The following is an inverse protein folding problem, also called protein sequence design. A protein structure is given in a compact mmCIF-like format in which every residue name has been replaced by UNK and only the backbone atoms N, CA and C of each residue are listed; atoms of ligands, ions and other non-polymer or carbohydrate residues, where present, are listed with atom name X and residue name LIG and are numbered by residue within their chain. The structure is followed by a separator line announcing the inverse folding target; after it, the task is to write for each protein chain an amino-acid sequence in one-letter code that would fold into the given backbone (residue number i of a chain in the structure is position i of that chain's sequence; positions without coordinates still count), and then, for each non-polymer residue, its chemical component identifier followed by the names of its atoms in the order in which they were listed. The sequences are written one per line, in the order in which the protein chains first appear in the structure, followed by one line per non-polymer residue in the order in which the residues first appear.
data_IF_756277257933
#
_entry.id   IF_756277257933
#
_cell.length_a   1.000
_cell.length_b   1.000
_cell.length_c   1.000
_cell.angle_alpha   90.00
_cell.angle_beta   90.00
_cell.angle_gamma   90.00
#
_symmetry.space_group_name_H-M   'P 1'
#
loop_
_entity.id
_entity.type
_entity.pdbx_description
1 polymer ?
#
# COMPACT_ATOMS: atom_id res chain seq x y z
N UNK A 1 25.99 -5.23 27.08
CA UNK A 1 26.06 -5.76 25.74
C UNK A 1 25.13 -6.89 25.54
N UNK A 2 23.40 -6.72 25.46
CA UNK A 2 22.21 -7.58 25.56
C UNK A 2 22.38 -8.07 23.92
N UNK A 3 22.13 -9.52 24.05
CA UNK A 3 22.20 -10.25 22.65
C UNK A 3 20.72 -10.55 22.50
N UNK A 4 20.18 -10.35 21.05
CA UNK A 4 18.84 -10.41 21.14
C UNK A 4 17.99 -11.46 21.84
N UNK A 5 18.56 -12.63 22.18
CA UNK A 5 17.79 -13.78 22.58
C UNK A 5 18.26 -13.46 23.88
N UNK A 6 19.28 -12.79 24.96
CA UNK A 6 19.07 -12.27 25.91
C UNK A 6 17.70 -11.26 26.16
N UNK A 7 17.64 -10.14 24.99
CA UNK A 7 16.42 -8.97 25.21
C UNK A 7 15.33 -9.73 24.90
N UNK A 8 14.57 -11.05 24.40
CA UNK A 8 13.69 -11.60 24.24
C UNK A 8 13.34 -12.29 25.83
N UNK A 9 14.62 -13.16 26.52
CA UNK A 9 14.67 -13.63 27.80
C UNK A 9 14.31 -12.51 29.01
N UNK A 10 14.55 -11.65 28.53
CA UNK A 10 14.08 -10.16 29.43
C UNK A 10 12.54 -9.86 29.26
N UNK A 11 11.60 -10.29 28.16
CA UNK A 11 10.72 -9.89 28.05
C UNK A 11 9.36 -10.63 28.20
N UNK A 12 9.56 -10.78 29.44
CA UNK A 12 9.17 -12.05 29.89
C UNK A 12 7.17 -12.10 29.83
N UNK A 13 6.97 -10.79 29.95
CA UNK A 13 5.67 -10.81 29.78
C UNK A 13 4.70 -9.70 28.07
N UNK A 14 5.92 -10.34 27.77
CA UNK A 14 5.54 -9.64 25.75
C UNK A 14 5.22 -8.29 26.04
N UNK A 15 5.43 -7.30 26.82
CA UNK A 15 5.14 -5.99 26.56
C UNK A 15 5.32 -5.45 25.66
N UNK A 16 6.88 -5.70 25.56
CA UNK A 16 8.19 -4.70 24.72
C UNK A 16 7.75 -4.87 23.36
N UNK A 17 6.79 -3.71 22.98
CA UNK A 17 6.31 -3.71 21.58
C UNK A 17 7.50 -3.10 20.43
N UNK A 18 8.13 -2.18 20.92
CA UNK A 18 9.36 -1.70 19.87
C UNK A 18 10.62 -3.32 19.72
N UNK A 19 10.79 -4.55 20.60
CA UNK A 19 11.67 -5.47 20.30
C UNK A 19 10.14 -6.05 18.92
N UNK A 20 9.24 -6.14 19.04
CA UNK A 20 8.26 -7.31 18.62
C UNK A 20 7.97 -6.49 16.89
N UNK A 21 7.96 -5.47 16.90
CA UNK A 21 8.41 -4.43 15.81
C UNK A 21 9.18 -4.91 15.12
N UNK A 22 10.21 -4.69 15.74
CA UNK A 22 11.72 -5.02 15.32
C UNK A 22 12.14 -6.13 14.87
N UNK A 23 11.92 -7.03 15.37
CA UNK A 23 11.77 -8.21 14.88
C UNK A 23 10.83 -8.75 13.45
N UNK A 24 9.80 -8.32 13.77
CA UNK A 24 9.27 -8.27 12.09
C UNK A 24 9.53 -7.49 11.14
N UNK A 25 9.79 -6.55 11.35
CA UNK A 25 10.46 -5.67 10.38
C UNK A 25 11.86 -6.60 9.47
N UNK A 26 13.05 -6.93 10.79
CA UNK A 26 14.27 -7.85 10.49
C UNK A 26 13.60 -9.25 9.63
N UNK A 27 12.32 -9.83 9.35
CA UNK A 27 11.92 -10.69 9.01
C UNK A 27 11.11 -10.44 7.61
N UNK A 28 10.05 -9.04 7.67
CA UNK A 28 9.10 -9.07 6.76
C UNK A 28 10.38 -8.42 5.42
N UNK A 29 11.26 -7.56 5.96
CA UNK A 29 11.84 -6.27 5.30
C UNK A 29 13.29 -6.94 4.65
N UNK A 30 14.41 -7.48 5.74
CA UNK A 30 15.17 -7.61 5.71
C UNK A 30 15.75 -8.88 5.34
N UNK A 31 14.67 -9.92 5.42
CA UNK A 31 14.67 -11.53 4.62
C UNK A 31 16.33 -12.05 5.63
N UNK A 32 16.24 -11.54 6.81
CA UNK A 32 17.18 -11.83 8.03
C UNK A 32 16.89 -11.75 9.16
N UNK A 33 17.34 -12.68 10.26
CA UNK A 33 17.35 -12.71 11.38
C UNK A 33 19.03 -12.68 11.83
N UNK A 34 20.25 -12.96 10.72
CA UNK A 34 21.52 -13.51 11.07
C UNK A 34 22.16 -12.43 10.62
N UNK A 35 23.65 -12.15 10.60
CA UNK A 35 24.86 -11.51 10.35
C UNK A 35 24.77 -10.13 10.79
N UNK A 36 25.98 -10.42 11.79
CA UNK A 36 26.59 -8.96 11.96
C UNK A 36 26.07 -7.71 12.25
N UNK A 37 25.03 -7.20 13.04
CA UNK A 37 24.65 -6.37 13.14
C UNK A 37 24.73 -4.97 12.49
N UNK A 38 23.85 -4.32 11.90
CA UNK A 38 23.76 -2.56 11.74
C UNK A 38 22.60 -1.88 11.51
N UNK A 39 21.26 -2.16 12.75
CA UNK A 39 20.78 -1.17 12.62
C UNK A 39 21.23 -0.73 13.76
N UNK A 40 21.17 1.10 14.03
CA UNK A 40 22.20 1.88 14.87
C UNK A 40 21.81 1.85 16.46
N UNK A 41 21.08 1.05 17.13
CA UNK A 41 20.43 0.44 18.24
C UNK A 41 21.17 -1.22 18.70
N UNK A 42 21.76 -1.80 17.79
CA UNK A 42 22.38 -2.86 17.98
C UNK A 42 24.00 -2.76 17.28
N UNK A 43 24.88 -2.56 18.10
CA UNK A 43 26.00 -2.79 17.67
C UNK A 43 26.54 -4.75 17.34
N UNK A 44 27.32 -4.28 16.25
CA UNK A 44 27.93 -5.38 15.83
C UNK A 44 28.68 -6.58 16.81
N UNK A 45 28.05 -7.52 16.45
CA UNK A 45 28.39 -8.54 17.43
C UNK A 45 28.67 -10.07 17.15
N UNK A 46 29.32 -10.92 16.85
CA UNK A 46 29.72 -12.16 15.88
C UNK A 46 29.25 -13.01 16.18
N UNK A 47 27.54 -13.31 17.01
CA UNK A 47 26.96 -14.15 17.24
C UNK A 47 25.99 -14.49 15.68
N UNK A 48 26.38 -15.67 15.38
CA UNK A 48 25.58 -16.46 14.85
C UNK A 48 24.25 -17.15 15.03
N UNK A 49 22.85 -16.75 14.53
CA UNK A 49 21.99 -17.46 15.55
C UNK A 49 21.95 -19.23 15.12
N UNK A 50 21.44 -19.75 15.77
CA UNK A 50 21.45 -20.86 15.46
C UNK A 50 19.47 -21.57 15.51
N UNK A 51 19.32 -22.95 15.09
CA UNK A 51 17.56 -23.33 14.77
C UNK A 51 16.98 -23.03 16.36
N UNK A 52 17.92 -23.58 17.28
CA UNK A 52 17.47 -23.28 18.67
C UNK A 52 17.19 -22.17 19.06
N UNK A 53 17.84 -21.02 18.53
CA UNK A 53 17.53 -19.28 18.69
C UNK A 53 16.78 -18.81 17.98
N UNK A 54 16.14 -19.64 16.51
CA UNK A 54 14.57 -18.69 15.58
C UNK A 54 13.64 -19.92 15.96
N UNK A 55 13.89 -20.72 16.64
CA UNK A 55 12.50 -21.40 17.64
C UNK A 55 11.80 -20.67 18.69
N UNK A 56 13.07 -20.11 19.75
CA UNK A 56 12.89 -19.25 20.63
C UNK A 56 12.36 -17.64 19.92
N UNK A 57 12.77 -17.47 18.76
CA UNK A 57 12.31 -15.87 18.34
C UNK A 57 10.45 -16.38 17.88
N UNK A 58 10.41 -17.90 17.35
CA UNK A 58 9.13 -18.26 16.85
C UNK A 58 8.44 -17.96 17.97
N UNK A 59 8.27 -18.85 19.38
CA UNK A 59 7.77 -18.82 20.49
C UNK A 59 7.80 -17.96 21.18
N UNK A 60 8.99 -17.16 21.35
CA UNK A 60 8.58 -15.54 21.72
C UNK A 60 7.24 -14.74 20.84
N UNK A 61 7.21 -14.70 19.76
CA UNK A 61 6.33 -14.14 18.49
C UNK A 61 4.74 -14.57 18.65
N UNK A 62 4.88 -15.49 19.10
CA UNK A 62 3.68 -16.25 19.15
C UNK A 62 2.92 -16.23 20.25
N UNK A 63 3.72 -16.57 21.48
CA UNK A 63 3.27 -16.09 23.06
C UNK A 63 3.34 -14.23 23.07
N UNK A 64 3.74 -13.20 22.55
CA UNK A 64 3.56 -12.43 22.18
C UNK A 64 2.10 -11.64 21.52
N UNK A 65 1.36 -12.60 20.77
CA UNK A 65 0.56 -12.42 19.84
C UNK A 65 -0.73 -12.89 20.24
N UNK A 66 -0.38 -14.16 21.27
CA UNK A 66 -1.35 -14.81 22.32
C UNK A 66 -1.97 -14.08 23.88
N UNK A 67 -1.37 -12.82 24.32
CA UNK A 67 -1.18 -12.23 25.56
C UNK A 67 -2.30 -11.02 24.69
N UNK A 68 -2.22 -10.74 23.97
CA UNK A 68 -2.89 -9.98 23.10
C UNK A 68 -4.90 -10.15 22.88
N UNK A 69 -5.34 -9.08 23.00
CA UNK A 69 -6.90 -9.18 23.04
C UNK A 69 -7.59 -9.70 21.85
N UNK A 70 -6.77 -8.94 20.92
CA UNK A 70 -7.06 -9.44 19.95
C UNK A 70 -5.43 -10.09 18.44
N UNK A 71 -5.75 -11.53 17.85
CA UNK A 71 -4.29 -11.54 17.46
C UNK A 71 -3.56 -10.70 16.87
N UNK A 72 -2.38 -10.23 16.54
CA UNK A 72 -1.48 -9.61 16.06
C UNK A 72 -0.97 -10.14 14.79
N UNK A 73 -1.77 -9.39 13.67
CA UNK A 73 -1.91 -10.45 12.04
C UNK A 73 0.13 -9.52 11.90
N UNK A 74 0.52 -8.80 12.18
CA UNK A 74 1.61 -8.77 11.64
C UNK A 74 2.81 -9.61 12.50
N UNK A 75 2.14 -10.80 13.03
CA UNK A 75 3.53 -11.29 13.93
C UNK A 75 2.87 -12.56 12.81
N UNK A 76 1.88 -12.83 12.90
CA UNK A 76 0.89 -14.00 12.03
C UNK A 76 2.15 -13.56 10.31
N UNK A 77 1.75 -12.72 9.63
CA UNK A 77 2.35 -12.58 8.35
C UNK A 77 4.29 -13.17 8.72
N UNK A 78 4.70 -12.45 10.00
CA UNK A 78 5.91 -12.46 9.88
C UNK A 78 6.32 -14.15 10.25
N UNK A 79 5.76 -15.03 11.20
CA UNK A 79 5.98 -16.46 10.68
C UNK A 79 5.61 -17.09 10.24
N UNK A 80 4.38 -16.65 8.76
CA UNK A 80 4.41 -17.38 7.56
C UNK A 80 5.30 -17.08 6.92
N UNK A 81 6.01 -15.96 6.85
CA UNK A 81 7.25 -16.03 6.09
C UNK A 81 8.20 -16.87 6.58
N UNK A 82 8.50 -16.72 7.70
CA UNK A 82 10.09 -17.81 8.58
C UNK A 82 9.11 -19.41 7.95
N UNK A 83 7.78 -19.66 7.61
CA UNK A 83 7.35 -20.52 7.29
C UNK A 83 7.64 -21.17 5.70
N UNK A 84 7.67 -20.28 4.62
CA UNK A 84 8.03 -20.14 3.39
C UNK A 84 8.75 -19.91 3.09
N UNK A 85 9.90 -19.93 4.02
CA UNK A 85 10.94 -19.72 3.43
C UNK A 85 11.95 -18.61 3.20
N UNK A 86 10.93 -17.69 2.98
CA UNK A 86 11.86 -15.82 2.48
C UNK A 86 12.57 -15.44 3.03
N UNK A 87 13.16 -15.46 4.61
CA UNK A 87 14.07 -15.75 5.18
C UNK A 87 15.23 -16.50 4.71
N UNK A 88 16.41 -15.46 4.45
CA UNK A 88 17.75 -16.54 4.08
C UNK A 88 17.89 -17.48 5.57
N UNK A 89 18.57 -18.22 5.77
CA UNK A 89 18.71 -19.56 6.41
C UNK A 89 19.49 -20.70 6.08
N UNK A 90 20.44 -20.81 6.93
CA UNK A 90 21.31 -21.84 6.21
C UNK A 90 20.64 -23.70 6.28
N UNK A 91 20.29 -23.92 6.91
CA UNK A 91 19.37 -24.99 7.02
C UNK A 91 17.62 -25.13 6.88
N UNK A 92 17.28 -25.98 6.85
CA UNK A 92 15.39 -26.35 6.71
C UNK A 92 15.39 -26.26 8.11
N UNK A 93 14.53 -25.34 7.99
CA UNK A 93 13.69 -24.69 9.27
C UNK A 93 12.26 -25.52 9.18
N UNK A 94 12.23 -26.33 10.43
CA UNK A 94 11.11 -26.62 10.75
C UNK A 94 10.20 -26.15 11.93
N UNK A 95 8.83 -25.85 12.22
CA UNK A 95 8.60 -24.99 13.31
C UNK A 95 7.93 -26.21 14.37
N UNK A 96 8.06 -25.82 15.40
CA UNK A 96 7.41 -26.70 16.48
C UNK A 96 5.81 -27.33 16.11
N UNK A 97 5.32 -27.92 16.58
CA UNK A 97 3.61 -28.33 16.59
C UNK A 97 3.06 -27.23 16.95
N UNK A 98 3.67 -26.38 18.21
CA UNK A 98 2.71 -25.74 18.54
C UNK A 98 3.09 -24.35 17.94
N UNK A 99 3.67 -23.80 17.30
CA UNK A 99 3.72 -22.99 16.18
C UNK A 99 3.16 -22.96 15.03
N UNK A 100 2.91 -24.22 14.74
CA UNK A 100 2.08 -25.29 13.12
C UNK A 100 1.23 -24.69 13.51
N UNK A 101 0.50 -25.32 14.75
CA UNK A 101 -1.17 -25.19 15.11
C UNK A 101 -1.41 -23.97 15.11
N UNK A 102 -0.65 -22.64 15.88
CA UNK A 102 -1.48 -21.44 15.94
C UNK A 102 -1.58 -20.33 14.83
N UNK A 103 -0.85 -20.85 13.84
CA UNK A 103 -0.66 -20.22 12.28
C UNK A 103 -2.06 -20.89 11.48
N UNK A 104 -1.96 -22.10 11.50
CA UNK A 104 -2.93 -22.87 11.03
C UNK A 104 -4.48 -22.80 11.67
N UNK A 105 -4.74 -22.89 13.29
CA UNK A 105 -5.65 -21.44 13.80
C UNK A 105 -5.94 -20.09 13.78
N UNK A 106 -4.95 -19.48 13.46
CA UNK A 106 -4.80 -17.88 12.79
C UNK A 106 -5.69 -17.94 11.84
N UNK A 107 -5.26 -18.43 10.89
CA UNK A 107 -5.34 -18.15 9.61
C UNK A 107 -7.26 -19.07 9.07
N UNK A 108 -7.36 -20.11 9.74
CA UNK A 108 -8.98 -20.45 9.76
C UNK A 108 -9.83 -19.93 10.55
N UNK A 109 -9.71 -19.24 11.70
CA UNK A 109 -10.52 -18.68 12.32
C UNK A 109 -10.52 -16.77 12.17
N UNK A 110 -9.97 -16.72 11.09
CA UNK A 110 -9.62 -15.35 10.27
C UNK A 110 -10.94 -14.90 10.00
N UNK A 111 -11.33 -14.09 10.79
CA UNK A 111 -12.63 -12.97 10.22
C UNK A 111 -12.46 -11.55 10.23
N UNK A 112 -13.38 -10.70 9.72
CA UNK A 112 -13.38 -8.92 9.12
C UNK A 112 -14.17 -8.73 10.70
N UNK A 113 -13.38 -7.29 11.32
CA UNK A 113 -14.15 -7.02 12.29
C UNK A 113 -15.53 -6.47 11.60
N UNK A 114 -16.52 -6.85 12.75
CA UNK A 114 -17.90 -5.37 12.43
C UNK A 114 -18.24 -4.39 12.50
N UNK A 115 -18.42 -4.04 11.33
CA UNK A 115 -18.58 -2.47 11.21
C UNK A 115 -19.73 -2.23 11.88
N UNK A 116 -19.88 -1.36 13.02
CA UNK A 116 -20.97 -0.54 13.58
C UNK A 116 -21.77 0.38 12.74
N UNK A 117 -21.33 1.45 11.88
CA UNK A 117 -22.17 2.38 11.08
C UNK A 117 -21.94 2.00 9.78
N UNK A 118 -22.11 1.56 8.86
CA UNK A 118 -21.73 1.42 7.64
C UNK A 118 -22.09 2.61 6.56
N UNK A 119 -22.99 3.34 7.10
CA UNK A 119 -23.75 4.42 6.26
C UNK A 119 -22.34 5.75 6.59
N UNK A 120 -21.57 5.91 7.55
CA UNK A 120 -20.35 6.69 7.20
C UNK A 120 -19.22 6.15 6.65
N UNK A 121 -19.23 5.09 5.63
CA UNK A 121 -18.19 4.59 4.64
C UNK A 121 -18.67 5.29 3.39
N UNK A 122 -18.10 5.43 2.92
CA UNK A 122 -18.12 6.52 1.32
C UNK A 122 -18.15 4.99 0.27
N UNK A 123 -18.88 5.64 -0.73
CA UNK A 123 -19.67 4.45 -1.60
C UNK A 123 -18.82 4.92 -2.93
N UNK A 124 -17.85 4.28 -4.06
CA UNK A 124 -16.87 4.91 -4.81
C UNK A 124 -18.16 4.67 -5.89
N UNK A 125 -18.95 4.11 -5.97
CA UNK A 125 -19.59 3.70 -7.33
C UNK A 125 -20.40 5.52 -7.70
N UNK A 126 -21.50 5.67 -6.27
CA UNK A 126 -21.58 6.98 -5.91
C UNK A 126 -21.26 8.21 -6.23
N UNK A 127 -19.63 8.04 -5.96
CA UNK A 127 -18.78 9.33 -6.55
C UNK A 127 -18.40 9.50 -7.85
N UNK A 128 -18.71 8.48 -8.40
CA UNK A 128 -18.09 8.03 -10.37
C UNK A 128 -19.29 8.75 -10.84
N UNK A 129 -20.37 8.39 -10.23
CA UNK A 129 -21.87 9.10 -11.12
C UNK A 129 -22.39 10.15 -10.96
N UNK A 130 -21.62 10.66 -9.79
CA UNK A 130 -22.11 12.26 -9.33
C UNK A 130 -20.88 13.05 -9.96
N UNK A 131 -19.30 12.70 -10.27
CA UNK A 131 -18.82 13.47 -10.96
C UNK A 131 -19.20 13.52 -12.56
N UNK A 132 -20.02 14.70 -12.18
CA UNK A 132 -19.63 15.39 -13.79
C UNK A 132 -18.81 16.47 -14.22
N UNK A 133 -17.96 16.18 -15.17
CA UNK A 133 -17.10 17.83 -15.10
C UNK A 133 -18.11 18.54 -16.12
N UNK A 134 -18.18 19.57 -15.09
CA UNK A 134 -19.51 21.04 -15.18
C UNK A 134 -18.92 21.79 -16.56
N UNK A 135 -18.94 21.34 -17.49
CA UNK A 135 -18.61 22.57 -18.51
C UNK A 135 -18.55 24.00 -18.41
N UNK A 136 -18.03 24.21 -18.16
CA UNK A 136 -18.14 26.57 -17.91
C UNK A 136 -17.83 26.67 -16.60
N UNK A 137 -17.53 26.40 -15.62
CA UNK A 137 -16.44 26.65 -14.37
C UNK A 137 -15.51 27.08 -15.03
N UNK A 138 -14.97 28.39 -14.35
CA UNK A 138 -13.68 29.05 -14.48
C UNK A 138 -12.59 28.29 -13.39
N UNK A 139 -11.54 28.23 -15.21
CA UNK A 139 -10.20 27.02 -14.12
C UNK A 139 -9.59 28.01 -13.09
N UNK A 140 -9.68 27.00 -11.86
CA UNK A 140 -8.47 27.57 -10.86
C UNK A 140 -7.44 27.18 -10.29
N UNK A 141 -6.36 28.07 -10.56
CA UNK A 141 -4.88 27.69 -10.80
C UNK A 141 -4.67 27.67 -9.39
N UNK A 142 -4.15 26.20 -8.70
CA UNK A 142 -4.10 26.38 -7.48
C UNK A 142 -2.03 26.18 -7.00
N UNK A 143 -1.46 26.39 -6.31
CA UNK A 143 -0.41 26.72 -5.73
C UNK A 143 0.13 25.49 -5.79
N UNK A 144 0.70 24.29 -6.45
CA UNK A 144 1.31 23.13 -6.20
C UNK A 144 1.64 22.57 -7.39
N UNK A 145 2.95 21.76 -7.52
CA UNK A 145 3.78 21.03 -8.50
C UNK A 145 2.87 19.88 -8.14
N UNK A 146 2.54 19.37 -9.63
CA UNK A 146 2.09 17.74 -9.76
C UNK A 146 3.15 16.91 -10.12
N UNK A 147 4.04 16.47 -9.22
CA UNK A 147 4.70 15.09 -9.55
C UNK A 147 3.96 13.84 -9.81
N UNK A 148 3.78 13.67 -11.46
CA UNK A 148 3.12 12.49 -11.69
C UNK A 148 4.40 11.32 -12.36
N UNK A 149 4.33 10.55 -11.42
CA UNK A 149 5.17 9.30 -11.57
C UNK A 149 4.50 7.53 -11.77
N UNK A 150 3.82 7.31 -11.13
CA UNK A 150 2.71 6.38 -11.38
C UNK A 150 1.72 6.69 -12.49
N UNK A 151 1.58 6.01 -13.43
CA UNK A 151 0.93 5.87 -14.68
C UNK A 151 -1.00 5.85 -14.16
N UNK A 152 -0.95 4.98 -13.35
CA UNK A 152 -2.61 4.73 -12.56
C UNK A 152 -2.99 5.85 -11.97
N UNK A 153 -1.62 6.10 -10.97
CA UNK A 153 -2.92 7.20 -9.66
C UNK A 153 -2.46 8.48 -10.02
N UNK A 154 -1.06 8.47 -11.54
CA UNK A 154 -1.14 10.19 -11.61
C UNK A 154 -2.64 10.28 -12.64
N UNK A 155 -3.21 9.46 -13.10
CA UNK A 155 -4.42 9.64 -14.08
C UNK A 155 -5.03 9.71 -13.22
N UNK A 156 -5.49 8.83 -11.73
CA UNK A 156 -6.85 8.82 -10.76
C UNK A 156 -6.43 9.89 -10.19
N UNK A 157 -5.27 11.31 -10.32
CA UNK A 157 -5.17 12.47 -9.50
C UNK A 157 -5.76 13.22 -10.86
N UNK A 158 -4.98 13.23 -11.68
CA UNK A 158 -5.45 14.76 -12.86
C UNK A 158 -6.73 14.13 -13.18
N UNK A 159 -7.74 13.06 -12.89
CA UNK A 159 -8.71 13.30 -12.42
C UNK A 159 -9.73 13.71 -11.79
N UNK A 160 -9.45 13.68 -10.26
CA UNK A 160 -9.77 14.36 -9.33
C UNK A 160 -9.36 15.96 -9.24
N UNK A 161 -8.60 16.22 -9.88
CA UNK A 161 -8.13 17.72 -10.59
C UNK A 161 -9.33 18.25 -11.36
N UNK A 162 -9.05 17.89 -12.93
CA UNK A 162 -9.92 17.99 -13.49
C UNK A 162 -11.05 18.42 -13.39
N UNK A 163 -11.83 17.45 -12.35
CA UNK A 163 -13.26 16.80 -12.10
C UNK A 163 -14.04 18.78 -11.51
N UNK A 164 -12.91 19.13 -10.41
CA UNK A 164 -13.22 20.12 -9.48
C UNK A 164 -12.76 21.47 -10.81
N UNK A 165 -12.50 21.58 -11.64
CA UNK A 165 -11.52 22.39 -12.57
C UNK A 165 -10.32 23.42 -11.93
N UNK A 166 -9.54 22.38 -11.35
CA UNK A 166 -8.57 22.86 -10.99
C UNK A 166 -7.23 22.07 -11.45
N UNK A 167 -6.24 23.35 -11.69
CA UNK A 167 -5.36 22.79 -12.25
C UNK A 167 -4.01 23.29 -11.75
N UNK A 168 -2.67 22.91 -11.39
CA UNK A 168 -1.90 22.25 -10.57
C UNK A 168 -0.83 23.58 -11.44
N UNK A 169 0.48 23.90 -10.79
CA UNK A 169 0.97 25.49 -11.67
C UNK A 169 2.03 24.87 -12.26
N UNK A 170 2.35 23.69 -12.07
CA UNK A 170 3.46 22.95 -13.08
C UNK A 170 3.07 21.25 -13.03
N UNK A 171 3.52 20.46 -13.55
CA UNK A 171 3.68 19.31 -13.83
C UNK A 171 4.99 18.90 -14.40
N UNK A 172 5.52 17.65 -13.59
CA UNK A 172 6.19 17.20 -13.82
C UNK A 172 5.82 15.48 -14.19
N UNK A 173 6.11 15.06 -15.38
CA UNK A 173 5.83 13.68 -15.67
C UNK A 173 7.45 13.12 -15.68
N UNK A 174 7.70 12.10 -14.91
CA UNK A 174 8.36 11.19 -14.60
C UNK A 174 8.25 10.02 -15.60
N UNK A 175 9.27 9.76 -16.14
CA UNK A 175 9.05 8.59 -17.09
C UNK A 175 10.39 7.35 -15.98
N UNK A 176 9.93 6.17 -15.76
CA UNK A 176 10.76 5.18 -14.66
C UNK A 176 12.09 5.01 -15.83
N UNK A 177 13.48 5.10 -15.30
CA UNK A 177 14.68 4.31 -16.12
C UNK A 177 14.27 2.88 -15.46
N UNK A 178 14.08 2.05 -16.46
CA UNK A 178 13.80 0.37 -15.82
C UNK A 178 15.82 0.49 -16.27
N UNK A 179 15.80 -0.35 -15.30
CA UNK A 179 17.57 -0.53 -14.46
C UNK A 179 17.99 -1.80 -15.60
N UNK A 180 19.27 -1.54 -16.48
CA UNK A 180 19.74 -2.55 -16.53
C UNK A 180 19.05 -4.10 -16.85
N UNK A 181 19.47 -4.24 -15.99
CA UNK A 181 18.87 -5.71 -15.06
C UNK A 181 17.83 -6.31 -15.10
N UNK A 182 16.71 -4.87 -15.02
CA UNK A 182 15.14 -5.51 -15.85
C UNK A 182 14.83 -5.44 -17.26
N UNK A 183 16.04 -4.87 -17.84
CA UNK A 183 16.21 -4.90 -19.30
C UNK A 183 16.52 -6.54 -19.26
N UNK A 184 17.36 -6.72 -18.91
CA UNK A 184 18.19 -8.42 -18.99
C UNK A 184 17.00 -9.20 -19.18
N UNK A 185 16.65 -9.22 -18.00
CA UNK A 185 15.76 -10.01 -17.24
C UNK A 185 14.41 -9.92 -18.19
N UNK A 186 14.01 -9.02 -18.64
CA UNK A 186 13.01 -8.86 -19.09
C UNK A 186 13.04 -9.40 -21.06
N UNK A 187 14.53 -9.92 -21.22
CA UNK A 187 14.70 -10.31 -22.07
C UNK A 187 14.63 -12.01 -22.30
N UNK A 188 14.88 -12.51 -21.05
CA UNK A 188 14.77 -13.84 -20.99
C UNK A 188 13.64 -14.63 -21.80
N UNK A 189 13.65 -15.49 -22.30
CA UNK A 189 12.39 -15.69 -23.33
C UNK A 189 11.08 -15.98 -23.01
N UNK A 190 10.05 -15.32 -23.56
CA UNK A 190 8.68 -15.22 -23.60
C UNK A 190 8.02 -16.56 -23.17
N UNK A 191 8.85 -17.90 -23.25
CA UNK A 191 7.87 -19.02 -22.37
C UNK A 191 7.79 -19.16 -21.43
N UNK A 192 8.42 -18.49 -20.33
CA UNK A 192 7.80 -18.90 -19.17
C UNK A 192 6.83 -17.77 -18.55
N UNK A 193 5.95 -16.98 -19.33
CA UNK A 193 5.09 -15.82 -19.02
C UNK A 193 3.69 -16.42 -19.30
N UNK A 194 3.24 -17.06 -18.19
CA UNK A 194 1.90 -17.89 -17.72
C UNK A 194 0.82 -16.87 -18.38
N UNK A 195 0.40 -17.42 -19.77
CA UNK A 195 -0.82 -16.47 -20.32
C UNK A 195 -2.46 -17.70 -19.65
N UNK A 196 -2.85 -16.43 -19.08
CA UNK A 196 -4.15 -16.99 -18.59
C UNK A 196 -5.13 -16.85 -19.40
N UNK A 197 -5.50 -17.51 -20.63
CA UNK A 197 -6.15 -17.74 -21.47
C UNK A 197 -7.70 -17.69 -20.88
N UNK A 198 -8.62 -17.05 -20.53
CA UNK A 198 -9.81 -16.65 -20.46
C UNK A 198 -10.43 -16.66 -21.65
N UNK A 199 -11.15 -18.11 -21.66
CA UNK A 199 -12.31 -18.05 -23.04
C UNK A 199 -13.30 -17.92 -22.17
N UNK A 200 -13.71 -16.18 -22.44
CA UNK A 200 -15.06 -15.65 -22.55
C UNK A 200 -15.98 -15.79 -23.69
N UNK A 201 -17.56 -16.21 -23.25
CA UNK A 201 -18.00 -16.28 -24.77
C UNK A 201 -18.17 -15.92 -25.79
N UNK A 202 -18.43 -16.26 -27.33
CA UNK A 202 -17.73 -15.60 -28.21
C UNK A 202 -18.12 -14.41 -28.04
N UNK A 203 -17.21 -13.67 -28.54
CA UNK A 203 -17.19 -12.11 -28.65
C UNK A 203 -16.08 -11.56 -28.29
N UNK A 204 -15.59 -11.51 -27.03
CA UNK A 204 -14.19 -10.86 -26.67
C UNK A 204 -13.47 -11.93 -26.30
N UNK A 205 -12.44 -12.27 -26.91
CA UNK A 205 -11.19 -12.83 -26.77
C UNK A 205 -10.48 -12.24 -26.28
N UNK A 206 -10.08 -11.37 -24.78
CA UNK A 206 -9.36 -10.67 -24.10
C UNK A 206 -8.32 -12.04 -23.54
N UNK A 207 -6.89 -11.72 -24.76
CA UNK A 207 -5.57 -12.30 -23.71
C UNK A 207 -5.28 -11.77 -22.82
N UNK A 208 -5.62 -12.14 -21.29
CA UNK A 208 -4.79 -11.44 -20.03
C UNK A 208 -3.33 -11.88 -19.73
N UNK A 209 -2.52 -11.04 -20.19
CA UNK A 209 -1.42 -11.71 -19.78
C UNK A 209 -1.02 -11.59 -18.12
N UNK A 210 -0.51 -12.34 -17.19
CA UNK A 210 -0.48 -12.39 -16.04
C UNK A 210 0.11 -11.12 -15.85
N UNK A 211 0.72 -10.21 -16.60
CA UNK A 211 1.15 -8.78 -16.24
C UNK A 211 0.14 -7.88 -16.42
N UNK A 212 -0.66 -7.53 -16.97
CA UNK A 212 -2.17 -6.83 -16.77
C UNK A 212 -3.32 -7.41 -15.74
N UNK A 213 -3.36 -5.81 -14.92
CA UNK A 213 -4.69 -6.15 -14.37
C UNK A 213 -6.02 -6.21 -15.08
N UNK A 214 -7.01 -7.07 -14.77
CA UNK A 214 -8.24 -7.38 -15.05
C UNK A 214 -9.09 -5.87 -14.08
N UNK A 215 -9.98 -5.59 -14.99
CA UNK A 215 -11.01 -5.06 -14.72
C UNK A 215 -11.92 -5.77 -13.61
N UNK A 216 -12.03 -6.25 -12.95
CA UNK A 216 -12.95 -7.25 -12.12
C UNK A 216 -14.30 -6.53 -11.67
N UNK A 217 -14.40 -5.39 -11.11
CA UNK A 217 -15.47 -4.68 -10.29
C UNK A 217 -16.59 -4.51 -10.99
N UNK A 218 -17.82 -4.23 -11.01
CA UNK A 218 -19.51 -3.97 -11.11
C UNK A 218 -18.97 -2.66 -12.23
N UNK A 219 -19.62 -2.24 -13.24
CA UNK A 219 -19.90 -1.16 -13.93
C UNK A 219 -20.04 0.28 -13.05
N UNK A 220 -20.60 0.26 -12.02
CA UNK A 220 -20.50 1.39 -11.55
C UNK A 220 -19.21 1.81 -10.62
N UNK A 221 -18.06 0.57 -10.85
CA UNK A 221 -16.68 0.78 -10.46
C UNK A 221 -15.43 0.53 -11.64
N UNK A 222 -16.43 0.38 -12.76
CA UNK A 222 -15.24 0.27 -14.31
C UNK A 222 -14.70 1.19 -14.21
N UNK A 223 -13.34 2.00 -13.56
CA UNK A 223 -13.31 3.04 -13.85
C UNK A 223 -12.07 3.42 -14.69
N UNK A 224 -11.69 2.14 -15.73
CA UNK A 224 -10.87 2.39 -16.46
C UNK A 224 -11.42 3.51 -17.65
N UNK A 225 -12.69 3.76 -17.69
CA UNK A 225 -14.11 4.27 -18.72
C UNK A 225 -13.22 6.06 -18.25
N UNK A 226 -12.97 5.80 -16.61
CA UNK A 226 -13.02 7.45 -16.09
C UNK A 226 -11.74 8.03 -15.84
N UNK A 227 -11.02 6.78 -16.02
CA UNK A 227 -9.27 7.59 -16.20
C UNK A 227 -8.73 8.40 -17.78
N UNK A 228 -9.18 8.92 -18.24
CA UNK A 228 -8.39 9.73 -19.27
C UNK A 228 -7.91 10.33 -18.34
N UNK A 229 -6.18 10.49 -19.02
CA UNK A 229 -5.47 11.63 -18.97
C UNK A 229 -5.64 12.73 -20.19
N UNK A 230 -6.44 13.80 -19.05
CA UNK A 230 -7.08 14.98 -19.83
C UNK A 230 -6.46 16.42 -19.66
N UNK A 231 -5.28 15.81 -18.32
CA UNK A 231 -4.59 17.24 -17.80
C UNK A 231 -3.26 18.06 -18.94
N UNK A 232 -4.21 18.42 -19.35
CA UNK A 232 -3.04 20.07 -20.26
C UNK A 232 -2.80 20.74 -19.49
N UNK A 233 -1.59 20.55 -19.73
CA UNK A 233 -0.71 21.78 -18.68
C UNK A 233 0.35 22.98 -19.47
N UNK A 234 0.71 23.83 -19.87
CA UNK A 234 1.60 24.63 -20.85
C UNK A 234 3.07 24.60 -19.98
N UNK A 235 3.14 24.40 -18.55
CA UNK A 235 4.16 24.19 -17.97
C UNK A 235 4.29 22.86 -17.24
N UNK A 236 4.62 22.45 -18.45
CA UNK A 236 5.14 20.26 -18.04
C UNK A 236 6.66 20.50 -18.46
N UNK A 237 7.06 19.81 -17.73
CA UNK A 237 8.43 19.04 -17.72
C UNK A 237 8.21 17.37 -17.93
N UNK A 238 9.15 17.02 -18.55
CA UNK A 238 9.61 15.34 -18.38
C UNK A 238 10.91 14.91 -18.14
N UNK A 239 10.97 14.41 -16.83
CA UNK A 239 11.98 13.64 -16.32
C UNK A 239 12.05 12.40 -16.39
N UNK A 240 13.52 11.75 -16.92
CA UNK A 240 13.74 9.98 -16.96
C UNK A 240 14.09 10.00 -15.44
N UNK A 241 13.80 9.36 -14.58
CA UNK A 241 14.45 8.78 -12.82
C UNK A 241 13.98 7.48 -12.58
N UNK A 242 14.49 7.01 -11.92
CA UNK A 242 14.45 5.69 -11.57
C UNK A 242 13.87 5.22 -9.89
N UNK A 243 14.60 6.61 -9.13
CA UNK A 243 13.84 6.56 -7.63
C UNK A 243 13.46 8.17 -7.46
N UNK A 244 12.57 8.39 -6.44
CA UNK A 244 12.34 9.83 -6.42
C UNK A 244 13.72 10.47 -5.71
N UNK A 245 15.03 9.74 -5.33
CA UNK A 245 15.88 10.38 -4.82
C UNK A 245 16.95 11.04 -5.50
N UNK A 246 16.99 10.41 -6.80
CA UNK A 246 17.92 11.10 -7.62
C UNK A 246 17.89 12.35 -8.27
N UNK A 247 19.41 13.01 -8.02
CA UNK A 247 19.61 14.42 -7.99
C UNK A 247 18.57 15.25 -9.39
N UNK A 248 18.43 14.82 -10.53
CA UNK A 248 17.71 15.42 -11.80
C UNK A 248 16.46 15.53 -11.38
N UNK A 249 15.45 14.31 -10.43
CA UNK A 249 14.26 14.80 -10.26
C UNK A 249 13.88 15.55 -9.20
N UNK A 250 15.12 15.40 -7.78
CA UNK A 250 15.06 16.79 -7.03
C UNK A 250 15.27 17.52 -7.60
N UNK A 251 15.85 18.10 -8.33
CA UNK A 251 16.42 19.40 -9.01
C UNK A 251 14.74 19.86 -9.80
N UNK A 252 14.14 19.16 -10.86
CA UNK A 252 13.07 19.06 -10.65
C UNK A 252 11.61 19.54 -9.83
N UNK A 253 11.69 19.22 -8.90
CA UNK A 253 10.83 19.28 -7.36
C UNK A 253 11.16 21.07 -6.94
N UNK A 254 12.26 20.79 -6.72
CA UNK A 254 13.03 22.54 -6.47
C UNK A 254 12.62 23.56 -7.32
N UNK A 255 12.75 23.49 -8.46
CA UNK A 255 12.27 24.19 -9.82
C UNK A 255 11.01 24.37 -10.04
N UNK A 256 9.92 22.94 -9.83
CA UNK A 256 8.88 23.76 -9.80
C UNK A 256 8.06 24.44 -9.28
N UNK A 257 6.76 25.39 -9.43
CA UNK A 257 5.83 26.36 -8.81
C UNK A 257 5.27 25.83 -7.49
N UNK A 258 5.26 26.46 -6.89
CA UNK A 258 4.13 26.78 -5.11
C UNK A 258 5.01 25.95 -4.16
N UNK A 259 4.35 26.07 -3.26
CA UNK A 259 4.96 25.62 -1.74
C UNK A 259 4.71 24.18 -1.91
N UNK A 260 4.12 23.47 -2.39
CA UNK A 260 3.56 21.97 -2.11
C UNK A 260 4.06 20.69 -3.14
N UNK A 261 4.08 19.77 -3.03
CA UNK A 261 3.99 18.79 -4.24
C UNK A 261 3.22 17.68 -3.95
N UNK A 262 1.92 17.53 -4.71
CA UNK A 262 1.41 16.66 -5.07
C UNK A 262 2.12 15.48 -5.98
N UNK A 263 2.26 14.44 -5.14
CA UNK A 263 3.08 13.23 -5.13
C UNK A 263 2.14 11.63 -5.62
N UNK A 264 2.49 11.38 -7.19
CA UNK A 264 1.66 9.64 -7.31
C UNK A 264 2.92 8.60 -7.10
N UNK A 265 3.41 8.38 -6.91
CA UNK A 265 4.68 7.49 -6.14
C UNK A 265 6.09 7.97 -6.79
N UNK A 266 6.64 6.47 -6.40
CA UNK A 266 8.22 7.17 -6.54
C UNK A 266 9.51 6.43 -6.04
N UNK A 267 8.24 5.64 -4.60
CA UNK A 267 9.39 5.08 -3.79
C UNK A 267 9.72 6.27 -2.41
N UNK A 268 10.42 5.13 -1.40
CA UNK A 268 10.39 6.64 -0.02
C UNK A 268 11.73 7.76 -0.30
N UNK A 269 10.77 8.84 -0.20
CA UNK A 269 12.17 10.10 -0.09
C UNK A 269 12.61 10.15 1.28
N UNK A 270 13.74 10.40 0.71
CA UNK A 270 14.94 10.51 1.81
C UNK A 270 14.77 11.75 2.40
N UNK A 271 15.21 12.14 3.92
CA UNK A 271 15.65 13.55 4.31
C UNK A 271 16.18 14.43 3.60
N UNK A 272 16.98 13.99 3.08
CA UNK A 272 18.36 15.10 1.99
C UNK A 272 17.22 15.30 0.78
N UNK A 273 16.04 14.58 0.39
CA UNK A 273 15.02 15.00 -0.92
C UNK A 273 14.16 16.00 -0.06
N UNK A 274 13.68 15.64 1.45
CA UNK A 274 12.83 16.66 1.90
C UNK A 274 13.89 17.75 2.40
N UNK A 275 14.45 18.26 2.40
CA UNK A 275 15.47 19.25 2.69
C UNK A 275 16.28 20.11 1.23
N UNK A 276 16.23 19.50 0.42
CA UNK A 276 16.66 20.37 -0.70
C UNK A 276 15.89 20.89 -1.31
N UNK A 277 14.46 19.76 -1.40
CA UNK A 277 13.13 20.40 -2.10
C UNK A 277 12.54 21.76 -1.19
N UNK A 278 12.69 21.31 0.13
CA UNK A 278 12.25 22.44 1.02
C UNK A 278 10.69 22.66 0.57
N UNK A 279 9.66 21.64 0.03
CA UNK A 279 8.18 22.21 -0.06
C UNK A 279 7.09 21.17 0.81
N UNK A 280 5.85 21.25 0.79
CA UNK A 280 5.28 20.19 1.35
C UNK A 280 5.04 19.02 0.34
N UNK A 281 4.84 17.97 1.38
CA UNK A 281 4.87 16.47 0.17
C UNK A 281 3.76 16.08 0.59
N UNK A 282 2.73 15.97 -0.46
CA UNK A 282 1.07 15.62 -0.63
C UNK A 282 1.04 14.45 -0.96
N UNK A 283 0.86 13.01 0.16
CA UNK A 283 0.76 11.64 -0.19
C UNK A 283 -0.93 11.41 0.50
N UNK A 284 -1.29 10.63 -0.87
CA UNK A 284 -2.47 9.96 -0.04
C UNK A 284 -2.24 8.24 -0.11
N UNK A 285 -1.86 7.72 1.27
CA UNK A 285 -2.25 6.45 1.78
C UNK A 285 -3.24 5.41 1.51
N UNK A 286 -3.49 4.60 1.28
CA UNK A 286 -4.46 3.95 1.66
C UNK A 286 -4.92 3.27 2.49
N UNK A 287 -4.35 3.59 3.78
CA UNK A 287 -4.34 3.30 4.98
C UNK A 287 -4.88 4.48 6.26
N UNK A 288 -5.72 4.14 7.53
CA UNK A 288 -5.60 4.96 8.59
C UNK A 288 -4.87 5.62 8.96
N UNK A 289 -3.89 6.47 8.97
CA UNK A 289 -2.70 6.92 9.81
C UNK A 289 -3.06 7.64 11.30
N UNK A 290 -2.63 7.24 12.52
CA UNK A 290 -1.08 6.75 12.34
C UNK A 290 -1.53 5.12 12.47
N UNK A 291 -2.71 4.36 12.20
CA UNK A 291 -2.78 2.89 12.84
C UNK A 291 -1.88 2.31 12.04
N UNK A 292 -2.41 2.43 10.71
CA UNK A 292 -1.57 1.60 9.30
C UNK A 292 -0.84 2.40 8.48
N UNK A 293 0.50 2.55 8.87
CA UNK A 293 1.78 2.55 7.80
C UNK A 293 2.41 1.65 6.78
N UNK A 294 2.64 2.06 5.93
CA UNK A 294 3.59 1.26 5.39
C UNK A 294 2.87 0.55 4.02
N UNK A 295 3.73 -0.79 3.87
CA UNK A 295 3.00 -1.27 2.32
C UNK A 295 1.64 -2.00 2.93
N UNK A 296 0.77 -2.63 1.59
CA UNK A 296 -0.04 -3.36 1.38
C UNK A 296 -1.78 -2.91 1.75
N UNK A 297 -1.01 -1.28 2.35
CA UNK A 297 -2.27 -0.04 3.09
C UNK A 297 -3.84 -0.66 3.24
N UNK A 298 -4.14 -0.82 1.97
CA UNK A 298 -5.98 -1.31 1.85
C UNK A 298 -5.76 -2.56 2.51
N UNK A 299 -4.75 -3.43 2.55
CA UNK A 299 -5.41 -4.87 3.06
C UNK A 299 -5.32 -4.88 4.56
N UNK A 300 -3.81 -4.33 4.74
CA UNK A 300 -4.16 -4.09 6.49
C UNK A 300 -5.31 -3.33 6.71
N UNK A 301 -6.01 -2.56 6.25
CA UNK A 301 -7.13 -1.59 6.79
C UNK A 301 -8.01 -2.47 6.85
N UNK A 302 -8.11 -3.18 5.47
CA UNK A 302 -9.64 -4.49 5.57
C UNK A 302 -9.51 -4.81 6.75
N UNK A 303 -8.34 -5.62 6.90
CA UNK A 303 -7.92 -6.90 7.88
C UNK A 303 -8.32 -6.15 9.39
N UNK A 304 -7.91 -4.86 9.72
CA UNK A 304 -7.54 -4.80 11.17
C UNK A 304 -9.01 -3.77 11.33
N UNK A 305 -9.89 -3.38 10.19
CA UNK A 305 -10.90 -2.47 10.73
C UNK A 305 -12.30 -2.84 10.24
N UNK A 306 -11.99 -4.10 8.87
CA UNK A 306 -13.23 -4.26 8.52
C UNK A 306 -13.28 -3.54 7.11
N UNK A 307 -12.62 -2.08 6.85
CA UNK A 307 -13.51 -1.36 5.90
C UNK A 307 -11.66 -0.61 5.48
N UNK A 308 -11.51 -0.94 3.74
CA UNK A 308 -10.08 0.30 3.80
C UNK A 308 -10.73 1.57 3.80
N UNK A 309 -9.32 2.37 3.94
CA UNK A 309 -9.28 3.57 4.55
C UNK A 309 -8.26 4.22 3.96
N UNK A 310 -8.13 5.44 3.80
CA UNK A 310 -7.44 6.43 2.75
C UNK A 310 -6.92 7.33 3.59
N UNK A 311 -5.64 7.79 4.07
CA UNK A 311 -5.46 9.26 4.84
C UNK A 311 -4.61 10.05 3.72
N UNK A 312 -4.58 11.67 3.32
CA UNK A 312 -4.39 12.41 2.73
C UNK A 312 -3.24 13.06 4.49
N UNK A 313 -1.51 13.70 3.42
CA UNK A 313 -0.66 14.02 4.60
C UNK A 313 0.51 15.01 4.19
N UNK A 314 0.73 15.86 4.94
CA UNK A 314 2.20 16.04 4.69
C UNK A 314 3.00 15.02 4.99
N UNK A 315 3.27 14.56 4.27
CA UNK A 315 4.65 13.42 4.40
C UNK A 315 6.33 14.22 4.87
N UNK A 316 6.61 13.34 5.75
CA UNK A 316 7.91 14.02 6.62
C UNK A 316 8.94 12.80 6.24
N UNK A 317 10.07 12.71 6.82
CA UNK A 317 11.45 11.27 6.50
C UNK A 317 10.79 10.29 7.12
N UNK A 318 9.99 10.13 8.26
CA UNK A 318 8.89 8.99 8.33
C UNK A 318 8.40 7.93 7.39
N UNK A 319 8.20 6.54 7.51
CA UNK A 319 7.18 5.62 6.54
C UNK A 319 5.99 6.14 6.85
N UNK A 320 5.21 6.69 6.24
CA UNK A 320 3.72 7.55 6.32
C UNK A 320 3.56 8.05 7.54
N UNK A 321 4.04 8.81 8.10
CA UNK A 321 4.09 10.28 8.94
C UNK A 321 4.22 11.45 8.21
N UNK A 322 3.43 12.16 9.06
CA UNK A 322 3.11 13.94 9.01
C UNK A 322 2.44 14.15 9.71
N UNK A 323 1.81 15.61 8.94
CA UNK A 323 0.52 16.00 9.52
C UNK A 323 -0.63 15.54 8.60
N UNK A 324 -1.69 14.45 8.91
CA UNK A 324 -2.94 14.28 8.42
C UNK A 324 -3.80 15.48 8.46
N UNK A 325 -3.88 15.54 6.98
CA UNK A 325 -5.29 16.52 6.67
C UNK A 325 -6.22 16.13 6.22
N UNK A 326 -6.64 15.03 6.05
CA UNK A 326 -8.03 14.09 6.13
C UNK A 326 -7.83 12.71 5.69
N UNK A 327 -8.97 11.80 5.94
CA UNK A 327 -9.08 10.68 6.21
C UNK A 327 -10.65 10.39 5.88
N UNK A 328 -10.86 9.35 4.72
CA UNK A 328 -11.63 8.77 4.53
C UNK A 328 -11.88 7.51 4.62
N UNK A 329 -12.66 6.76 4.58
CA UNK A 329 -13.30 5.35 4.66
C UNK A 329 -14.19 4.91 4.06
N UNK A 330 -13.99 4.01 3.35
CA UNK A 330 -14.50 2.97 2.02
C UNK A 330 -15.50 1.79 2.28
N UNK A 331 -16.25 1.66 1.11
CA UNK A 331 -16.83 0.45 1.85
C UNK A 331 -15.74 -0.71 1.31
N UNK A 332 -16.04 -1.89 1.34
CA UNK A 332 -15.69 -2.95 0.37
C UNK A 332 -15.94 -2.90 -0.87
N UNK A 333 -14.97 -3.35 -1.94
CA UNK A 333 -15.11 -3.34 -3.61
C UNK A 333 -16.39 -4.35 -3.63
N UNK A 334 -17.46 -4.05 -4.60
CA UNK A 334 -17.87 -4.78 -5.15
C UNK A 334 -17.71 -5.51 -6.40
N UNK A 335 -17.70 -6.65 -6.67
CA UNK A 335 -17.30 -7.05 -7.64
C UNK A 335 -18.17 -7.72 -8.54
N UNK A 336 -17.69 -8.07 -10.16
CA UNK A 336 -18.79 -8.31 -10.81
C UNK A 336 -18.52 -9.92 -10.46
N UNK A 337 -19.50 -10.65 -10.25
CA UNK A 337 -19.88 -11.67 -9.56
C UNK A 337 -19.75 -13.06 -10.88
N UNK A 338 -20.35 -12.44 -11.91
CA UNK A 338 -19.93 -13.66 -13.33
C UNK A 338 -17.79 -13.81 -13.72
N UNK A 339 -17.89 -12.35 -13.55
CA UNK A 339 -15.98 -12.36 -14.23
C UNK A 339 -15.72 -13.06 -12.55
N UNK A 340 -15.60 -13.41 -11.53
CA UNK A 340 -15.02 -13.84 -10.86
C UNK A 340 -15.26 -15.48 -10.33
N UNK A 341 -16.56 -15.73 -10.79
CA UNK A 341 -16.99 -17.32 -11.06
C UNK A 341 -15.99 -17.44 -12.06
N UNK A 342 -16.23 -16.98 -13.50
CA UNK A 342 -14.92 -17.35 -14.42
C UNK A 342 -13.57 -17.27 -13.98
N UNK A 343 -13.40 -16.21 -13.75
CA UNK A 343 -11.32 -16.01 -12.95
C UNK A 343 -11.36 -17.24 -12.00
N UNK A 344 -11.89 -17.27 -11.16
CA UNK A 344 -12.05 -18.93 -10.27
C UNK A 344 -11.57 -20.00 -11.30
N UNK A 345 -13.09 -20.54 -11.70
CA UNK A 345 -12.66 -21.77 -12.70
C UNK A 345 -11.05 -21.36 -13.41
N UNK A 346 -10.81 -20.55 -13.80
CA UNK A 346 -10.14 -19.98 -15.36
C UNK A 346 -8.65 -20.08 -14.78
N UNK A 347 -8.38 -19.53 -13.59
CA UNK A 347 -6.96 -18.84 -13.24
C UNK A 347 -6.05 -19.38 -12.49
N UNK A 348 -7.34 -20.53 -11.78
CA UNK A 348 -6.40 -21.36 -10.63
C UNK A 348 -5.38 -21.25 -9.72
N UNK A 349 -4.37 -21.44 -9.73
CA UNK A 349 -3.41 -20.87 -8.85
C UNK A 349 -2.75 -19.00 -8.93
N UNK A 350 -3.42 -18.77 -10.02
CA UNK A 350 -3.37 -17.41 -10.13
C UNK A 350 -4.65 -16.49 -9.93
N UNK A 351 -5.43 -17.28 -9.68
CA UNK A 351 -6.82 -16.13 -9.22
C UNK A 351 -6.63 -15.28 -8.06
N UNK A 352 -6.32 -15.54 -6.40
CA UNK A 352 -5.70 -14.25 -5.83
C UNK A 352 -5.10 -13.38 -6.00
N UNK A 353 -3.52 -13.59 -7.07
CA UNK A 353 -3.28 -12.64 -7.38
C UNK A 353 -3.72 -11.91 -8.23
N UNK A 354 -4.33 -12.15 -8.97
CA UNK A 354 -5.49 -11.40 -10.12
C UNK A 354 -6.18 -10.37 -9.50
N UNK A 355 -7.02 -10.77 -8.34
CA UNK A 355 -7.97 -10.07 -7.56
C UNK A 355 -7.20 -9.04 -6.76
N UNK A 356 -6.13 -9.57 -6.26
CA UNK A 356 -4.54 -8.63 -5.26
C UNK A 356 -4.33 -6.94 -6.23
N UNK A 357 -4.51 -7.85 -7.66
CA UNK A 357 -3.80 -6.86 -8.77
C UNK A 357 -4.96 -5.84 -8.92
N UNK A 358 -5.84 -6.26 -9.20
CA UNK A 358 -6.82 -5.73 -9.41
C UNK A 358 -7.53 -4.42 -8.46
N UNK A 359 -7.25 -5.21 -7.20
CA UNK A 359 -7.72 -3.92 -5.95
C UNK A 359 -6.84 -3.22 -6.27
N UNK A 360 -5.60 -3.00 -6.36
CA UNK A 360 -4.40 -2.05 -6.40
C UNK A 360 -4.78 -1.10 -7.45
N UNK A 361 -5.02 -2.12 -8.49
CA UNK A 361 -4.50 -1.12 -9.71
C UNK A 361 -5.74 -0.45 -10.28
N UNK A 362 -6.96 -0.82 -9.72
CA UNK A 362 -8.62 -0.08 -10.00
C UNK A 362 -9.31 0.73 -8.72
N UNK A 363 -9.02 -0.27 -7.67
CA UNK A 363 -9.72 0.50 -6.39
C UNK A 363 -8.89 1.57 -5.27
N UNK A 364 -7.22 0.78 -5.44
CA UNK A 364 -6.97 2.10 -4.45
C UNK A 364 -6.61 3.51 -5.09
N UNK A 365 -6.73 3.59 -6.34
CA UNK A 365 -6.49 4.64 -6.86
C UNK A 365 -7.41 5.50 -6.88
N UNK A 366 -8.74 5.02 -6.88
CA UNK A 366 -9.92 5.77 -6.77
C UNK A 366 -10.24 6.10 -5.10
N UNK A 367 -9.69 5.15 -4.20
CA UNK A 367 -9.75 5.80 -3.04
C UNK A 367 -9.07 7.08 -2.65
N UNK A 368 -7.79 6.71 -3.67
CA UNK A 368 -7.12 8.33 -3.00
C UNK A 368 -7.21 9.35 -4.12
N UNK A 369 -7.75 9.44 -4.90
CA UNK A 369 -8.93 10.00 -6.26
C UNK A 369 -9.85 11.02 -5.18
N UNK A 370 -10.54 10.38 -4.94
CA UNK A 370 -11.96 10.30 -3.88
C UNK A 370 -11.29 11.47 -2.45
N UNK A 371 -9.84 10.79 -1.58
CA UNK A 371 -9.92 11.58 -1.03
C UNK A 371 -9.41 12.99 -1.34
N UNK A 372 -8.25 12.37 -2.28
CA UNK A 372 -7.64 14.17 -2.71
C UNK A 372 -8.91 15.06 -3.29
N UNK A 373 -10.00 14.70 -3.67
CA UNK A 373 -10.98 15.79 -4.31
C UNK A 373 -11.41 16.07 -2.74
N UNK A 374 -11.75 15.65 -1.79
CA UNK A 374 -12.36 16.36 -0.43
C UNK A 374 -11.07 17.19 0.08
N UNK A 375 -10.17 16.88 0.14
CA UNK A 375 -8.79 18.07 0.46
C UNK A 375 -8.91 19.56 -0.51
N UNK A 376 -9.44 19.01 -1.46
CA UNK A 376 -9.49 20.11 -2.88
C UNK A 376 -10.75 21.32 -2.45
N UNK A 377 -11.54 20.49 -2.04
CA UNK A 377 -12.90 20.66 -1.70
C UNK A 377 -12.71 21.96 -0.59
N UNK A 378 -12.10 21.61 0.71
CA UNK A 378 -11.89 22.27 1.70
C UNK A 378 -10.50 23.49 1.29
N UNK A 379 -9.73 23.26 0.64
CA UNK A 379 -8.72 24.31 0.23
C UNK A 379 -10.06 25.30 -1.08
N UNK A 380 -10.85 25.04 -1.96
CA UNK A 380 -12.00 25.43 -2.52
C UNK A 380 -12.68 26.39 -1.76
N UNK A 381 -12.96 25.99 -0.35
CA UNK A 381 -13.74 26.75 0.88
C UNK A 381 -13.15 28.31 1.24
N UNK A 382 -11.42 28.34 0.72
CA UNK A 382 -10.95 29.96 1.12
C UNK A 382 -9.62 29.37 1.97
N UNK A 383 -9.07 28.34 2.18
CA UNK A 383 -8.29 27.45 2.98
C UNK A 383 -6.76 27.64 1.37
N UNK A 384 -5.39 28.15 2.12
CA UNK A 384 -4.57 28.06 1.28
C UNK A 384 -4.34 26.58 1.29
N UNK A 385 -3.53 25.88 0.50
CA UNK A 385 -2.59 24.51 0.42
C UNK A 385 -1.62 24.46 1.56
N UNK A 386 -1.85 25.32 2.12
CA UNK A 386 -0.16 25.51 3.32
C UNK A 386 -1.50 25.56 4.80
N UNK A 387 -2.19 25.70 4.16
CA UNK A 387 -3.26 26.34 6.19
C UNK A 387 -4.37 25.42 6.42
N UNK A 388 -4.30 24.56 5.93
CA UNK A 388 -5.42 23.02 6.67
C UNK A 388 -4.49 22.63 7.68
N UNK A 389 -5.84 22.42 8.23
CA UNK A 389 -5.87 21.63 9.77
C UNK A 389 -5.18 20.73 9.72
N UNK A 390 -4.24 20.15 10.57
CA UNK A 390 -3.52 19.28 10.68
C UNK A 390 -3.41 18.55 12.04
N UNK A 391 -3.95 17.38 12.16
CA UNK A 391 -4.38 16.14 13.05
C UNK A 391 -2.59 15.70 13.15
N UNK A 392 -1.86 15.79 14.28
CA UNK A 392 -0.47 15.86 14.21
C UNK A 392 -0.49 14.02 14.92
N UNK A 393 0.44 12.95 14.24
CA UNK A 393 0.51 11.71 14.57
C UNK A 393 1.60 11.28 15.57
N UNK A 394 0.69 11.07 16.51
CA UNK A 394 1.69 10.34 17.40
C UNK A 394 2.61 9.33 17.08
N UNK A 395 4.11 9.20 17.81
CA UNK A 395 4.69 7.84 17.16
C UNK A 395 4.64 6.41 17.58
N UNK A 396 4.07 6.53 19.01
CA UNK A 396 3.72 5.38 19.51
C UNK A 396 2.40 4.84 19.49
N UNK A 397 1.36 5.85 18.22
CA UNK A 397 0.32 5.20 17.78
C UNK A 397 0.13 4.39 16.77
N UNK A 398 1.41 4.55 16.16
CA UNK A 398 1.31 4.20 15.16
C UNK A 398 2.27 2.98 14.51
N UNK A 399 1.98 1.94 13.38
CA UNK A 399 2.75 0.85 12.95
C UNK A 399 2.88 1.02 11.74
N UNK A 400 4.12 0.12 11.39
CA UNK A 400 4.64 -0.07 10.32
C UNK A 400 4.10 -1.56 9.74
N UNK A 401 3.28 -1.63 8.68
CA UNK A 401 2.90 -2.70 8.15
C UNK A 401 3.75 -2.82 6.69
N UNK A 402 3.80 -4.37 6.82
CA UNK A 402 5.34 -4.70 4.91
C UNK A 402 3.91 -5.65 4.58
N UNK A 403 4.45 -5.87 2.97
CA UNK A 403 3.66 -7.26 1.97
C UNK A 403 2.97 -7.98 2.63
N UNK A 404 2.04 -8.37 2.60
CA UNK A 404 0.92 -9.67 3.09
C UNK A 404 1.78 -10.49 2.58
N UNK A 405 2.27 -11.66 3.48
CA UNK A 405 2.41 -12.62 3.26
C UNK A 405 1.16 -13.49 2.02
N UNK A 406 1.30 -14.43 0.90
CA UNK A 406 0.65 -14.77 0.31
C UNK A 406 -1.16 -15.80 0.88
N UNK A 407 -0.78 -16.32 1.78
CA UNK A 407 -1.86 -16.91 2.78
C UNK A 407 -2.56 -16.09 3.20
N UNK A 408 -1.87 -15.50 4.35
CA UNK A 408 -2.70 -14.18 4.83
C UNK A 408 -3.64 -13.01 3.99
N UNK A 409 -3.06 -13.04 2.94
CA UNK A 409 -3.72 -12.04 1.82
C UNK A 409 -4.52 -13.14 1.12
N UNK A 410 -4.62 -14.09 0.64
CA UNK A 410 -5.60 -15.04 -0.08
C UNK A 410 -6.78 -15.15 0.99
N UNK A 411 -6.42 -15.45 2.25
CA UNK A 411 -7.73 -15.59 3.39
C UNK A 411 -8.10 -14.56 3.32
N UNK A 412 -7.72 -13.35 3.28
CA UNK A 412 -8.57 -11.63 3.79
C UNK A 412 -9.19 -11.76 2.16
N UNK A 413 -8.62 -11.72 1.03
CA UNK A 413 -9.39 -12.03 -0.28
C UNK A 413 -10.67 -12.67 -0.28
N UNK A 414 -10.47 -13.76 0.29
CA UNK A 414 -11.44 -14.87 0.17
C UNK A 414 -13.17 -14.05 0.74
N UNK A 415 -12.32 -13.78 2.10
CA UNK A 415 -13.72 -12.86 2.90
C UNK A 415 -13.61 -11.64 2.42
N UNK A 416 -12.60 -11.12 1.74
CA UNK A 416 -13.61 -9.90 1.10
C UNK A 416 -14.75 -10.28 -0.36
N UNK A 417 -14.20 -11.09 -1.12
CA UNK A 417 -15.26 -11.40 -1.94
C UNK A 417 -16.09 -12.50 -1.02
N UNK A 418 -16.28 -13.18 0.02
CA UNK A 418 -17.29 -13.65 0.60
C UNK A 418 -18.41 -13.03 1.25
N UNK A 419 -18.06 -11.48 1.39
CA UNK A 419 -18.84 -10.41 2.04
C UNK A 419 -20.04 -9.64 1.17
N UNK A 420 -20.08 -10.36 0.39
CA UNK A 420 -20.69 -9.89 -1.43
C UNK A 420 -22.64 -9.78 -1.24
N UNK A 421 -22.93 -10.46 0.30
CA UNK A 421 -24.57 -10.85 0.27
C UNK A 421 -25.24 -10.35 1.62
N UNK A 422 -24.02 -9.16 2.09
CA UNK A 422 -25.13 -8.78 3.19
C UNK A 422 -25.45 -7.14 3.30
N UNK A 423 -25.17 -7.09 1.88
CA UNK A 423 -26.21 -5.27 1.56
C UNK A 423 -27.22 -5.68 0.90
#
# INVERSE_FOLDING_TARGET
MVSLIEEIKKDLDYKNQFLIDRLCFLIDVKKIIHKAYSDNDLKQGDQTLTAPDLMQICDYLKSASEQKENLDYKIVNSLLKIQSGEIVWPEKFVFSEDVASFLYKALNDLQLPKIKNKSALCNIGSWVNAVSVSPGQAIKKMDFTFVKWNETLGKAYSFALMSQNILPTSVIKVRPTQSWKRRVLGLLPIMFQKFVFIKLKPGLLNTVSVKGSLNIFNEDHCLHKVYGDRLVIKNSMVVNASNINEHKIVDAMKKGNGSALLFSGGGLVRQNTFEQVNKKFIHMHPGKLPEVRGADGFFWSVLLNGYPSCSAFYQNVGIDTGGVIHEESFELPMFNTLLISELESHAKSNFYDVVYRSILDYYDPMMRAITLSDVLEKVNAGSSIDDLELRSQKEIEGRNYHFMHPSLRNKLIELILNNREKV
#
